data_IF_664744846890
#
_entry.id   IF_664744846890
#
_cell.length_a   1.000
_cell.length_b   1.000
_cell.length_c   1.000
_cell.angle_alpha   90.00
_cell.angle_beta   90.00
_cell.angle_gamma   90.00
#
_symmetry.space_group_name_H-M   'P 1'
#
loop_
_entity.id
_entity.type
_entity.pdbx_description
1 polymer ?
#
# COMPACT_ATOMS: atom_id res chain seq x y z
N UNK A 1 -4.07 -28.72 27.15
CA UNK A 1 -3.11 -28.70 26.08
C UNK A 1 -3.25 -27.15 25.02
N UNK A 2 -2.71 -25.91 24.98
CA UNK A 2 -2.41 -25.65 24.13
C UNK A 2 -2.08 -25.54 22.54
N UNK A 3 -2.33 -25.60 22.31
CA UNK A 3 -2.37 -25.45 20.47
C UNK A 3 -0.79 -24.83 20.44
N UNK A 4 0.45 -25.97 20.09
CA UNK A 4 1.23 -25.50 20.04
C UNK A 4 1.99 -24.93 18.45
N UNK A 5 0.94 -24.09 17.69
CA UNK A 5 1.07 -23.45 17.00
C UNK A 5 0.80 -21.79 17.86
N UNK A 6 1.96 -21.08 18.03
CA UNK A 6 2.06 -20.07 18.58
C UNK A 6 1.83 -18.83 17.84
N UNK A 7 1.12 -19.19 16.23
CA UNK A 7 0.89 -18.61 14.94
C UNK A 7 -0.30 -18.47 15.12
N UNK A 8 -0.99 -17.11 15.60
CA UNK A 8 -2.15 -16.27 15.40
C UNK A 8 -1.83 -15.69 13.63
N UNK A 9 -2.12 -16.06 12.22
CA UNK A 9 -1.82 -16.23 11.39
C UNK A 9 -2.12 -14.78 10.96
N UNK A 10 -1.93 -13.82 11.16
CA UNK A 10 -1.80 -12.88 10.30
C UNK A 10 -1.83 -12.78 8.94
N UNK A 11 -2.04 -11.74 8.27
CA UNK A 11 -1.89 -11.78 6.31
C UNK A 11 -0.59 -10.75 6.64
N UNK A 12 0.24 -11.12 5.89
CA UNK A 12 1.69 -10.30 5.43
C UNK A 12 1.51 -10.57 3.89
N UNK A 13 2.09 -9.43 3.11
CA UNK A 13 1.91 -9.47 2.02
C UNK A 13 2.83 -8.26 1.07
N UNK A 14 3.19 -7.97 0.30
CA UNK A 14 3.57 -7.37 -0.85
C UNK A 14 2.98 -7.40 -2.10
N UNK A 15 2.67 -6.17 -2.65
CA UNK A 15 1.79 -5.81 -3.95
C UNK A 15 2.62 -5.33 -4.64
N UNK A 16 2.99 -5.57 -6.12
CA UNK A 16 3.76 -4.89 -6.97
C UNK A 16 2.89 -4.73 -8.36
N UNK A 17 2.52 -3.05 -8.42
CA UNK A 17 2.05 -2.93 -9.43
C UNK A 17 2.87 -1.98 -10.42
N UNK A 18 3.07 -2.43 -12.28
CA UNK A 18 3.61 -1.94 -12.84
C UNK A 18 3.05 -1.72 -13.67
N UNK A 19 3.38 -0.21 -14.67
CA UNK A 19 1.95 0.70 -15.54
C UNK A 19 3.18 1.57 -16.36
N UNK A 20 3.32 0.94 -17.85
CA UNK A 20 3.87 2.06 -18.39
C UNK A 20 3.07 3.57 -18.73
N UNK A 21 3.44 4.44 -18.75
CA UNK A 21 2.91 5.74 -19.23
C UNK A 21 4.10 6.48 -20.16
N UNK A 22 2.88 7.30 -20.91
CA UNK A 22 3.28 7.98 -21.90
C UNK A 22 4.46 9.34 -20.99
N UNK A 23 4.97 10.14 -21.79
CA UNK A 23 5.82 11.15 -21.01
C UNK A 23 5.46 12.40 -21.51
N UNK A 24 4.46 12.35 -22.36
CA UNK A 24 3.95 13.15 -22.78
C UNK A 24 2.74 13.05 -23.42
N UNK A 25 1.89 14.21 -23.65
CA UNK A 25 0.19 14.33 -24.37
C UNK A 25 0.85 14.76 -26.18
N UNK A 26 1.92 14.86 -26.38
CA UNK A 26 2.08 15.47 -27.56
C UNK A 26 1.83 14.31 -28.47
N UNK A 27 1.99 14.40 -30.02
CA UNK A 27 1.11 14.03 -30.91
C UNK A 27 2.70 13.37 -31.67
N UNK A 28 2.96 12.23 -31.71
CA UNK A 28 3.67 11.34 -32.66
C UNK A 28 4.87 11.28 -31.38
N UNK A 29 5.04 12.04 -30.50
CA UNK A 29 6.01 11.44 -29.15
C UNK A 29 5.16 9.98 -28.25
N UNK A 30 5.98 9.02 -28.77
CA UNK A 30 5.82 7.92 -28.45
C UNK A 30 6.47 7.19 -27.06
N UNK A 31 7.38 8.01 -26.62
CA UNK A 31 7.95 7.92 -25.22
C UNK A 31 7.17 7.80 -24.09
N UNK A 32 7.91 6.44 -23.74
CA UNK A 32 7.22 6.12 -22.22
C UNK A 32 7.69 5.64 -21.17
N UNK A 33 7.60 5.76 -19.44
CA UNK A 33 8.41 5.70 -18.74
C UNK A 33 7.49 4.68 -17.79
N UNK A 34 8.51 3.43 -17.65
CA UNK A 34 8.15 2.01 -16.76
C UNK A 34 8.03 2.83 -15.42
N UNK A 35 6.46 2.89 -14.91
CA UNK A 35 6.69 3.40 -13.40
C UNK A 35 6.17 2.00 -12.27
N UNK A 36 7.21 1.94 -11.19
CA UNK A 36 6.02 0.59 -10.40
C UNK A 36 5.96 1.49 -9.16
N UNK A 37 4.15 0.63 -8.51
CA UNK A 37 3.93 1.27 -7.28
C UNK A 37 4.13 -0.27 -6.33
N UNK A 38 4.79 -0.03 -5.50
CA UNK A 38 4.97 -0.69 -4.11
C UNK A 38 4.19 -1.16 -3.16
N UNK A 39 2.87 -1.26 -2.76
CA UNK A 39 2.40 -1.74 -1.44
C UNK A 39 2.63 -3.25 -0.49
N UNK A 40 2.97 -2.65 0.86
CA UNK A 40 3.38 -3.79 1.59
C UNK A 40 3.09 -3.92 3.01
N UNK A 41 2.23 -4.89 2.98
CA UNK A 41 1.28 -4.86 4.55
C UNK A 41 1.28 -5.70 5.87
N UNK A 42 1.26 -5.53 6.95
CA UNK A 42 0.94 -6.61 8.04
C UNK A 42 -0.01 -6.64 8.29
N UNK A 43 -0.93 -7.46 8.74
CA UNK A 43 -2.12 -7.48 9.38
C UNK A 43 -2.15 -8.63 10.54
N UNK A 44 -1.80 -8.30 11.99
CA UNK A 44 -1.05 -9.19 12.58
C UNK A 44 -2.27 -9.57 13.66
N UNK A 45 -2.45 -10.55 13.73
CA UNK A 45 -4.14 -10.52 14.71
C UNK A 45 -3.49 -10.81 16.23
N UNK A 46 -2.53 -11.03 16.59
CA UNK A 46 -2.27 -11.18 18.15
C UNK A 46 -1.08 -10.86 18.92
N UNK A 47 -0.32 -9.83 18.08
CA UNK A 47 1.19 -9.46 18.82
C UNK A 47 1.33 -7.98 18.59
N UNK A 48 0.52 -7.57 17.64
CA UNK A 48 0.84 -6.07 17.61
C UNK A 48 1.41 -5.80 16.27
N UNK A 49 2.44 -4.49 15.85
CA UNK A 49 3.03 -5.13 14.74
C UNK A 49 2.61 -4.66 13.19
N UNK A 50 1.60 -4.23 13.10
CA UNK A 50 1.07 -4.15 12.05
C UNK A 50 1.29 -2.64 11.24
N UNK A 51 1.89 -3.18 10.07
CA UNK A 51 2.82 -1.94 9.27
C UNK A 51 2.14 -1.75 7.98
N UNK A 52 2.25 -0.82 7.34
CA UNK A 52 1.50 0.06 5.79
C UNK A 52 2.80 0.84 5.43
N UNK A 53 3.20 -0.14 4.35
CA UNK A 53 3.89 0.84 3.31
C UNK A 53 3.36 1.20 2.26
N UNK A 54 3.62 2.49 1.16
CA UNK A 54 3.43 2.56 -0.05
C UNK A 54 4.44 3.14 -0.49
N UNK A 55 4.81 3.11 -1.93
CA UNK A 55 6.11 3.77 -2.60
C UNK A 55 5.45 3.21 -4.10
N UNK A 56 6.06 4.80 -4.83
CA UNK A 56 6.04 4.86 -6.42
C UNK A 56 7.58 5.00 -6.75
N UNK A 57 7.82 4.24 -8.16
CA UNK A 57 9.19 4.77 -8.50
C UNK A 57 9.84 6.28 -9.18
N UNK A 58 8.70 6.76 -9.33
CA UNK A 58 7.97 8.07 -9.78
C UNK A 58 7.45 9.46 -9.41
N UNK A 59 8.30 9.69 -7.83
CA UNK A 59 7.63 10.42 -6.97
C UNK A 59 7.21 12.17 -7.56
N UNK A 60 7.86 12.16 -8.46
CA UNK A 60 7.91 13.31 -9.93
C UNK A 60 6.28 13.47 -10.47
N UNK A 61 5.93 12.59 -11.00
CA UNK A 61 4.94 12.29 -11.59
C UNK A 61 3.79 11.61 -11.18
N UNK A 62 3.87 11.31 -10.01
CA UNK A 62 2.75 10.96 -9.27
C UNK A 62 2.45 10.77 -7.52
N UNK A 63 1.41 11.69 -6.89
CA UNK A 63 1.24 12.10 -5.53
C UNK A 63 0.44 10.72 -4.89
N UNK A 64 0.98 10.15 -4.12
CA UNK A 64 0.65 8.96 -3.54
C UNK A 64 0.58 9.24 -2.14
N UNK A 65 -0.37 8.25 -1.62
CA UNK A 65 -1.18 8.37 0.14
C UNK A 65 -1.56 6.21 0.28
N UNK A 66 -1.79 6.30 1.53
CA UNK A 66 -2.73 5.54 1.46
C UNK A 66 -3.31 6.05 2.54
N UNK A 67 -4.59 5.06 3.09
CA UNK A 67 -5.51 5.11 4.00
C UNK A 67 -5.27 4.17 4.66
N UNK A 68 -5.16 4.23 6.34
CA UNK A 68 -5.64 2.55 6.94
C UNK A 68 -6.58 2.71 8.04
N UNK A 69 -7.73 1.83 8.52
CA UNK A 69 -8.64 1.60 9.44
C UNK A 69 -8.22 0.23 10.13
N UNK A 70 -8.71 0.23 11.51
CA UNK A 70 -8.82 -1.30 12.16
C UNK A 70 -10.76 -1.23 12.45
N UNK A 71 -11.25 -2.41 12.64
CA UNK A 71 -11.99 -2.97 13.24
C UNK A 71 -13.19 -1.98 12.89
N UNK A 72 -13.93 -1.28 11.53
CA UNK A 72 -14.61 -0.43 11.57
C UNK A 72 -14.47 1.40 12.11
N UNK A 73 -13.21 1.93 12.57
CA UNK A 73 -13.19 2.92 13.00
C UNK A 73 -12.90 3.99 12.27
N UNK A 74 -12.30 4.90 12.06
CA UNK A 74 -11.80 6.13 11.57
C UNK A 74 -10.82 5.45 10.36
N UNK A 75 -10.94 6.15 9.27
CA UNK A 75 -9.77 6.16 7.99
C UNK A 75 -8.66 7.49 8.75
N UNK A 76 -7.45 6.53 8.57
CA UNK A 76 -6.22 7.49 8.76
C UNK A 76 -5.27 7.43 7.67
N UNK A 77 -4.77 8.79 7.39
CA UNK A 77 -4.19 9.05 5.97
C UNK A 77 -2.73 9.01 6.22
N UNK A 78 -2.10 8.14 5.60
CA UNK A 78 -0.35 8.21 6.55
C UNK A 78 0.28 7.42 7.35
N UNK A 79 -1.02 6.99 7.98
CA UNK A 79 -0.45 6.09 9.66
C UNK A 79 -1.03 4.76 9.41
N UNK A 80 -0.50 3.85 9.98
CA UNK A 80 -0.87 2.61 10.33
C UNK A 80 -1.27 2.33 11.53
N UNK A 81 -2.52 1.82 12.02
CA UNK A 81 -1.80 1.81 13.44
C UNK A 81 -1.42 0.39 13.78
N UNK A 82 -0.82 0.92 14.73
CA UNK A 82 0.57 -0.58 15.24
C UNK A 82 -0.51 -1.74 15.68
N UNK A 83 -1.58 -1.96 15.84
CA UNK A 83 -2.20 -3.32 16.59
C UNK A 83 -3.57 -3.11 15.98
N UNK A 84 -4.52 -4.30 15.98
CA UNK A 84 -5.77 -4.74 15.60
C UNK A 84 -5.93 -5.26 14.46
N UNK A 85 -6.97 -5.85 14.33
CA UNK A 85 -7.83 -6.57 13.24
C UNK A 85 -9.02 -6.39 13.33
N UNK A 86 -9.51 -6.54 11.85
CA UNK A 86 -9.15 -6.34 10.71
C UNK A 86 -8.32 -5.43 10.50
N UNK A 87 -7.27 -4.81 9.55
CA UNK A 87 -6.65 -4.24 9.03
C UNK A 87 -6.90 -4.02 7.29
N UNK A 88 -8.01 -3.08 6.60
CA UNK A 88 -8.32 -2.40 5.90
C UNK A 88 -7.32 -1.81 5.36
N UNK A 89 -6.97 -1.62 3.96
CA UNK A 89 -6.10 -0.62 2.88
C UNK A 89 -6.66 0.02 1.76
N UNK A 90 -6.52 1.33 2.00
CA UNK A 90 -6.70 1.76 0.69
C UNK A 90 -5.56 2.74 -0.28
N UNK A 91 -5.28 2.14 -1.48
CA UNK A 91 -3.67 3.12 -1.89
C UNK A 91 -4.83 4.03 -2.84
N UNK A 92 -3.79 4.86 -2.89
CA UNK A 92 -4.10 6.16 -3.86
C UNK A 92 -3.20 6.88 -4.72
N UNK A 93 -3.25 6.77 -5.39
CA UNK A 93 -2.08 7.29 -6.56
C UNK A 93 -2.98 8.29 -7.33
N UNK A 94 -2.34 9.41 -7.68
CA UNK A 94 -2.99 11.30 -8.36
C UNK A 94 -1.72 11.14 -9.04
N UNK A 95 -2.00 11.49 -10.68
CA UNK A 95 -1.06 12.45 -11.21
C UNK A 95 -0.49 13.53 -10.69
N UNK A 96 -0.03 14.33 -10.63
CA UNK A 96 0.97 15.14 -10.26
C UNK A 96 0.52 16.63 -11.62
N UNK A 97 0.71 16.06 -12.76
CA UNK A 97 0.88 17.00 -14.20
C UNK A 97 -0.66 17.17 -14.72
#
# INVERSE_FOLDING_TARGET
MKDPSIAAAGSEGTVTYHVVVPNSNEEGDNSTTDVTFIARFCDSYSVGNNYCYFSTSNPELFAIYFEAEIDGGDWHKNFCPDSGHPLHLKFFVHPIL
#
